data_IF_921008292849
#
_entry.id   IF_921008292849
#
_cell.length_a   1.000
_cell.length_b   1.000
_cell.length_c   1.000
_cell.angle_alpha   90.00
_cell.angle_beta   90.00
_cell.angle_gamma   90.00
#
_symmetry.space_group_name_H-M   'P 1'
#
loop_
_entity.id
_entity.type
_entity.pdbx_description
1 polymer ?
#
# COMPACT_ATOMS: atom_id res chain seq x y z
N UNK A 1 -28.02 -44.43 0.31
CA UNK A 1 -27.57 -43.76 -0.77
C UNK A 1 -28.12 -44.08 -1.89
N UNK A 2 -28.08 -43.81 -3.17
CA UNK A 2 -28.88 -44.26 -4.23
C UNK A 2 -27.73 -45.17 -4.94
N UNK A 3 -28.62 -46.29 -5.81
CA UNK A 3 -27.24 -47.00 -6.30
C UNK A 3 -26.29 -46.58 -6.99
N UNK A 4 -26.80 -45.30 -8.19
CA UNK A 4 -26.17 -44.66 -8.79
C UNK A 4 -25.11 -43.50 -8.21
N UNK A 5 -25.49 -43.19 -7.04
CA UNK A 5 -24.36 -42.59 -6.46
C UNK A 5 -22.93 -43.75 -5.94
N UNK A 6 -23.75 -44.65 -5.24
CA UNK A 6 -22.60 -45.39 -4.95
C UNK A 6 -21.40 -45.70 -6.03
N UNK A 7 -22.34 -45.98 -7.35
CA UNK A 7 -21.54 -46.91 -8.26
C UNK A 7 -20.51 -45.84 -8.45
N UNK A 8 -20.76 -44.48 -9.09
CA UNK A 8 -20.10 -43.17 -9.18
C UNK A 8 -19.27 -42.99 -8.29
N UNK A 9 -19.52 -42.92 -6.73
CA UNK A 9 -18.04 -42.98 -5.70
C UNK A 9 -17.28 -44.33 -5.52
N UNK A 10 -17.47 -45.03 -6.31
CA UNK A 10 -16.92 -46.71 -6.21
C UNK A 10 -17.28 -47.26 -4.74
N UNK A 11 -18.15 -47.05 -4.13
CA UNK A 11 -18.75 -47.99 -3.73
C UNK A 11 -20.06 -49.18 -3.91
N UNK A 12 -20.29 -50.40 -3.47
CA UNK A 12 -21.10 -51.29 -3.91
C UNK A 12 -22.38 -50.95 -3.41
N UNK A 13 -23.19 -50.98 -4.32
CA UNK A 13 -25.21 -50.60 -3.75
C UNK A 13 -25.63 -52.10 -3.19
N UNK A 14 -24.76 -53.14 -3.68
CA UNK A 14 -25.01 -54.19 -3.22
C UNK A 14 -24.51 -54.81 -1.79
N UNK A 15 -23.74 -54.38 -1.09
CA UNK A 15 -22.96 -54.07 -0.07
C UNK A 15 -23.58 -52.96 0.90
N UNK A 16 -24.21 -52.72 2.04
CA UNK A 16 -25.01 -51.93 2.65
C UNK A 16 -24.03 -51.06 3.62
N UNK A 17 -22.95 -52.26 3.81
CA UNK A 17 -21.37 -51.75 4.89
C UNK A 17 -20.33 -51.20 4.05
N UNK A 18 -20.42 -50.98 2.73
CA UNK A 18 -19.39 -50.07 1.95
C UNK A 18 -20.57 -48.87 1.30
N UNK A 19 -20.29 -47.94 1.68
CA UNK A 19 -21.05 -46.62 1.79
C UNK A 19 -20.04 -45.06 1.30
N UNK A 20 -20.37 -44.67 0.68
CA UNK A 20 -19.15 -43.45 -0.09
C UNK A 20 -19.53 -43.12 1.34
N UNK A 21 -18.10 -42.19 1.65
CA UNK A 21 -17.38 -41.25 2.40
C UNK A 21 -18.36 -39.76 2.15
N UNK A 22 -19.05 -39.75 3.48
CA UNK A 22 -19.30 -38.64 3.62
C UNK A 22 -18.53 -37.94 5.16
N UNK A 23 -17.65 -37.15 4.70
CA UNK A 23 -16.96 -36.49 5.77
C UNK A 23 -17.72 -35.85 6.91
N UNK A 24 -18.19 -34.41 6.80
CA UNK A 24 -19.16 -33.77 7.32
C UNK A 24 -20.86 -34.61 7.89
N UNK A 25 -20.99 -35.24 6.68
CA UNK A 25 -22.24 -35.91 7.31
C UNK A 25 -23.42 -34.87 6.87
N UNK A 26 -23.53 -34.32 5.53
CA UNK A 26 -24.58 -33.09 5.00
C UNK A 26 -25.50 -34.41 4.56
N UNK A 27 -24.46 -35.11 3.76
CA UNK A 27 -25.31 -35.77 3.05
C UNK A 27 -25.29 -36.07 1.56
N UNK A 28 -24.15 -34.94 1.57
CA UNK A 28 -23.39 -35.09 -0.34
C UNK A 28 -21.89 -35.82 0.07
N UNK A 29 -21.96 -36.96 -0.83
CA UNK A 29 -20.75 -37.86 -0.74
C UNK A 29 -19.62 -37.13 -1.22
N UNK A 30 -18.38 -37.11 -0.27
CA UNK A 30 -16.97 -36.04 -0.80
C UNK A 30 -16.42 -36.57 -2.58
N UNK A 31 -17.36 -37.75 -3.01
CA UNK A 31 -17.06 -37.93 -4.64
C UNK A 31 -17.70 -36.87 -5.53
N UNK A 32 -18.59 -35.86 -4.96
CA UNK A 32 -19.55 -35.05 -5.35
C UNK A 32 -19.58 -33.42 -4.34
N UNK A 33 -19.21 -33.66 -3.79
CA UNK A 33 -19.24 -32.43 -2.49
C UNK A 33 -18.09 -31.36 -2.81
N UNK A 34 -17.78 -30.52 -2.91
CA UNK A 34 -16.99 -29.43 -3.33
C UNK A 34 -16.18 -29.25 -1.70
N UNK A 35 -16.59 -29.39 -0.71
CA UNK A 35 -16.19 -28.86 0.11
C UNK A 35 -16.35 -30.00 1.10
N UNK A 36 -15.69 -31.00 1.53
CA UNK A 36 -15.79 -32.30 1.89
C UNK A 36 -15.88 -31.93 3.63
N UNK A 37 -15.33 -31.41 4.08
CA UNK A 37 -15.55 -31.65 5.59
C UNK A 37 -16.43 -29.94 5.94
N UNK A 38 -16.65 -29.68 5.56
CA UNK A 38 -17.93 -28.05 5.40
C UNK A 38 -17.21 -26.73 6.19
N UNK A 39 -15.63 -26.67 6.18
CA UNK A 39 -15.12 -25.94 7.01
C UNK A 39 -15.25 -24.32 6.13
N UNK A 40 -15.45 -24.28 5.10
CA UNK A 40 -16.02 -22.86 3.97
C UNK A 40 -14.91 -23.40 3.15
N UNK A 41 -13.92 -23.73 2.91
CA UNK A 41 -13.07 -23.71 2.15
C UNK A 41 -13.58 -25.00 0.97
N UNK A 42 -13.05 -24.66 -0.04
CA UNK A 42 -13.11 -25.38 -1.13
C UNK A 42 -12.13 -26.44 -1.59
N UNK A 43 -12.37 -27.82 -1.69
CA UNK A 43 -11.10 -29.02 -1.59
C UNK A 43 -10.20 -28.65 -2.80
N UNK A 44 -10.63 -27.90 -3.71
CA UNK A 44 -9.76 -27.84 -4.82
C UNK A 44 -8.54 -26.79 -4.43
N UNK A 45 -9.26 -26.02 -3.39
CA UNK A 45 -8.30 -24.82 -2.82
C UNK A 45 -7.09 -25.26 -1.71
N UNK A 46 -7.96 -26.15 -0.71
CA UNK A 46 -7.03 -26.77 0.20
C UNK A 46 -6.05 -27.70 0.04
N UNK A 47 -6.08 -28.40 -1.14
CA UNK A 47 -5.29 -29.32 -1.99
C UNK A 47 -3.88 -28.32 -2.57
N UNK A 48 -4.49 -27.49 -3.17
CA UNK A 48 -3.31 -26.04 -3.94
C UNK A 48 -2.76 -25.82 -2.84
N UNK A 49 -3.44 -25.24 -1.86
CA UNK A 49 -2.99 -24.47 -0.60
C UNK A 49 -2.14 -25.86 0.35
N UNK A 50 -1.96 -26.85 0.70
CA UNK A 50 -1.69 -27.78 0.94
C UNK A 50 -2.16 -27.85 2.68
N UNK A 51 -3.24 -27.83 2.66
CA UNK A 51 -4.20 -28.21 4.00
C UNK A 51 -4.71 -29.56 3.29
N UNK A 52 -5.70 -30.26 4.43
CA UNK A 52 -6.84 -31.16 4.11
C UNK A 52 -7.91 -31.38 4.16
N UNK A 53 -8.74 -31.26 2.70
CA UNK A 53 -10.40 -31.24 2.71
C UNK A 53 -10.84 -32.50 3.44
N UNK A 54 -10.05 -32.82 4.58
CA UNK A 54 -11.29 -34.22 5.18
C UNK A 54 -11.24 -33.45 6.64
N UNK A 55 -10.68 -32.68 6.55
CA UNK A 55 -10.46 -32.15 8.41
C UNK A 55 -10.55 -30.80 8.66
N UNK A 56 -11.79 -30.23 9.22
CA UNK A 56 -12.08 -29.12 9.65
C UNK A 56 -11.37 -27.91 10.09
N UNK A 57 -10.14 -29.05 10.55
CA UNK A 57 -9.35 -28.01 11.08
C UNK A 57 -7.73 -27.55 10.85
N UNK A 58 -8.15 -28.22 10.10
CA UNK A 58 -6.71 -28.23 8.80
C UNK A 58 -6.84 -27.33 7.72
N UNK A 59 -7.17 -25.85 7.74
CA UNK A 59 -7.57 -25.14 6.33
C UNK A 59 -6.35 -24.43 5.73
N UNK A 60 -6.65 -23.53 4.62
CA UNK A 60 -5.88 -22.68 4.12
C UNK A 60 -5.37 -21.46 4.93
N UNK A 61 -4.05 -21.01 5.23
CA UNK A 61 -3.92 -19.62 5.97
C UNK A 61 -4.47 -18.54 4.83
N UNK A 62 -5.28 -17.49 5.64
CA UNK A 62 -6.15 -16.12 4.69
C UNK A 62 -5.68 -15.39 6.21
N UNK A 63 -4.56 -14.26 5.93
CA UNK A 63 -3.95 -13.80 6.79
C UNK A 63 -4.89 -12.21 7.03
N UNK A 64 -5.43 -11.94 6.37
CA UNK A 64 -6.54 -10.17 6.73
C UNK A 64 -7.70 -10.61 6.93
N UNK A 65 -8.26 -11.92 6.14
CA UNK A 65 -9.52 -12.22 6.02
C UNK A 65 -10.27 -12.13 5.44
N UNK A 66 -9.85 -11.82 4.59
CA UNK A 66 -11.01 -11.35 3.20
C UNK A 66 -11.66 -12.17 2.49
N UNK A 67 -11.07 -13.65 2.59
CA UNK A 67 -11.70 -14.56 1.99
C UNK A 67 -11.09 -15.34 0.45
N UNK A 68 -9.53 -14.54 0.34
CA UNK A 68 -8.85 -15.71 -0.54
C UNK A 68 -7.77 -15.66 0.54
N UNK A 69 -7.27 -17.13 0.26
CA UNK A 69 -6.17 -17.78 1.42
C UNK A 69 -4.72 -17.13 0.68
N UNK A 70 -3.69 -17.18 1.51
CA UNK A 70 -2.75 -16.51 1.36
C UNK A 70 -1.61 -17.10 -0.52
N UNK A 71 -1.76 -18.39 -0.47
CA UNK A 71 -1.59 -19.15 -1.76
C UNK A 71 -1.55 -18.84 -3.15
N UNK A 72 -3.94 -17.95 -2.45
CA UNK A 72 -4.00 -17.46 -3.91
C UNK A 72 -4.23 -15.72 -3.99
N UNK A 73 -4.04 -15.37 -3.01
CA UNK A 73 -3.58 -13.91 -2.38
C UNK A 73 -2.52 -13.11 -3.36
N UNK A 74 -2.42 -12.01 -3.71
CA UNK A 74 -1.49 -11.08 -3.84
C UNK A 74 -1.26 -9.95 -2.93
N UNK A 75 -1.80 -10.06 -1.97
CA UNK A 75 -1.86 -9.01 -0.69
C UNK A 75 -1.73 -9.41 0.52
N UNK A 76 -1.13 -10.80 1.05
CA UNK A 76 -2.10 -11.61 2.04
C UNK A 76 -2.12 -11.02 3.31
N UNK A 77 -1.83 -10.11 3.93
CA UNK A 77 -1.84 -8.99 4.86
C UNK A 77 -3.15 -7.98 4.96
N UNK A 78 -2.78 -7.52 3.17
CA UNK A 78 -4.47 -6.72 2.89
C UNK A 78 -3.82 -5.10 3.10
N UNK A 79 -2.63 -4.77 3.33
CA UNK A 79 -2.08 -3.57 3.81
C UNK A 79 -2.00 -2.17 2.67
N UNK A 80 -2.39 -2.83 1.54
CA UNK A 80 -2.22 -2.67 0.21
C UNK A 80 -0.64 -2.59 -0.70
N UNK A 81 -0.04 -2.70 -0.49
CA UNK A 81 1.34 -3.35 -0.79
C UNK A 81 1.42 -4.64 -1.34
N UNK A 82 1.84 -5.49 -2.26
CA UNK A 82 1.18 -6.44 -2.75
C UNK A 82 2.88 -7.59 -2.17
N UNK A 83 2.81 -8.54 -2.03
CA UNK A 83 3.92 -10.03 -1.48
C UNK A 83 4.99 -9.60 -2.19
N UNK A 84 5.07 -9.18 -3.52
CA UNK A 84 6.07 -9.65 -4.28
C UNK A 84 6.74 -7.95 -3.69
N UNK A 85 6.32 -7.06 -3.83
CA UNK A 85 6.92 -5.56 -3.49
C UNK A 85 7.39 -6.11 -2.13
N UNK A 86 6.46 -6.53 -1.45
CA UNK A 86 7.37 -6.15 0.41
C UNK A 86 8.50 -7.95 0.46
N UNK A 87 8.69 -8.30 -0.58
CA UNK A 87 9.82 -9.75 -0.90
C UNK A 87 10.85 -8.75 -1.74
N UNK A 88 10.55 -7.70 -2.16
CA UNK A 88 11.94 -7.32 -2.97
C UNK A 88 12.12 -6.18 -1.92
N UNK A 89 11.39 -5.64 -1.21
CA UNK A 89 11.54 -4.40 -0.31
C UNK A 89 12.27 -4.70 1.66
N UNK A 90 11.91 -6.14 1.54
CA UNK A 90 12.81 -6.92 2.77
C UNK A 90 12.12 -6.69 4.09
N UNK A 91 10.73 -6.48 3.57
CA UNK A 91 9.18 -6.26 4.71
C UNK A 91 8.04 -7.68 4.49
N UNK A 92 7.52 -7.94 5.16
CA UNK A 92 6.92 -9.10 6.17
C UNK A 92 5.57 -8.97 5.24
N UNK A 93 5.39 -9.37 4.51
CA UNK A 93 4.01 -9.94 3.44
C UNK A 93 2.70 -10.66 4.34
N UNK A 94 3.22 -10.45 5.58
CA UNK A 94 2.10 -11.30 6.09
C UNK A 94 1.80 -10.63 7.80
N UNK A 95 2.35 -9.02 8.30
CA UNK A 95 2.55 -8.04 8.99
C UNK A 95 1.86 -6.73 8.51
N UNK A 96 0.63 -6.41 8.40
CA UNK A 96 -0.04 -4.79 8.20
C UNK A 96 0.48 -3.76 8.79
N UNK A 97 1.75 -3.85 9.56
CA UNK A 97 2.43 -2.74 10.26
C UNK A 97 3.86 -3.26 9.49
N UNK A 98 4.05 -3.99 8.92
CA UNK A 98 5.90 -3.75 8.41
C UNK A 98 5.62 -3.42 6.83
N UNK A 99 5.66 -2.33 6.53
CA UNK A 99 5.28 -1.78 5.51
C UNK A 99 6.27 -1.54 4.39
N UNK A 100 6.52 -1.14 3.23
CA UNK A 100 7.45 -1.08 2.55
C UNK A 100 7.35 1.14 2.45
N UNK A 101 8.52 0.97 2.80
CA UNK A 101 9.21 2.97 2.66
C UNK A 101 8.42 3.48 1.56
N UNK A 102 7.62 4.16 1.47
CA UNK A 102 7.77 4.91 0.03
C UNK A 102 7.89 7.07 0.46
N UNK A 103 8.78 7.44 0.47
CA UNK A 103 9.15 8.61 0.88
C UNK A 103 8.69 9.65 -0.11
N UNK A 104 8.14 9.71 -1.00
CA UNK A 104 7.28 10.89 -2.01
C UNK A 104 6.37 10.54 -2.00
N UNK A 105 5.43 9.29 -1.34
CA UNK A 105 4.10 9.01 -1.65
C UNK A 105 3.26 8.84 -3.01
N UNK A 106 4.58 8.53 -4.16
CA UNK A 106 3.85 8.46 -5.27
C UNK A 106 2.91 6.68 -5.90
N UNK A 107 2.96 5.97 -4.56
CA UNK A 107 2.76 4.40 -4.77
C UNK A 107 3.99 3.71 -5.00
N UNK A 108 5.26 3.92 -5.67
CA UNK A 108 6.23 2.99 -6.04
C UNK A 108 6.98 3.18 -4.25
N UNK A 109 7.64 1.96 -3.88
CA UNK A 109 8.17 2.00 -2.43
C UNK A 109 9.66 2.55 -2.97
N UNK A 110 10.10 2.99 -2.37
CA UNK A 110 11.50 3.34 -2.32
C UNK A 110 12.80 2.44 -2.24
N UNK A 111 12.49 1.14 -2.19
CA UNK A 111 13.28 0.12 -2.58
C UNK A 111 13.22 -0.73 -4.16
N UNK A 112 12.70 -0.33 -5.01
CA UNK A 112 11.83 -0.16 -6.87
C UNK A 112 11.95 0.93 -7.06
N UNK A 113 11.72 2.29 -6.50
CA UNK A 113 11.48 3.60 -6.92
C UNK A 113 13.37 4.28 -7.37
N UNK A 114 13.21 3.96 -8.51
CA UNK A 114 14.92 5.00 -9.14
C UNK A 114 14.64 6.63 -8.72
N UNK A 115 13.75 6.94 -8.23
CA UNK A 115 13.42 8.86 -8.12
C UNK A 115 13.13 8.53 -6.90
N UNK A 116 12.58 8.19 -5.82
CA UNK A 116 12.71 8.29 -4.28
C UNK A 116 13.26 9.37 -3.70
N UNK A 117 14.75 9.26 -4.23
CA UNK A 117 15.52 10.42 -2.93
C UNK A 117 15.59 12.07 -4.57
N UNK A 118 14.58 11.87 -5.46
CA UNK A 118 14.06 13.30 -6.06
C UNK A 118 13.54 14.15 -5.09
N UNK A 119 13.24 15.55 -4.93
CA UNK A 119 13.55 16.22 -4.41
C UNK A 119 12.17 17.00 -5.23
N UNK A 120 10.90 16.91 -4.35
CA UNK A 120 9.73 17.28 -5.22
C UNK A 120 9.39 18.85 -4.59
N UNK A 121 8.87 19.44 -4.91
CA UNK A 121 8.87 20.75 -4.23
C UNK A 121 6.88 21.12 -5.49
N UNK A 122 6.27 21.31 -3.92
CA UNK A 122 4.38 21.60 -3.95
C UNK A 122 4.11 23.17 -5.04
N UNK A 123 3.81 22.88 -6.30
CA UNK A 123 3.56 23.91 -7.06
C UNK A 123 2.17 24.71 -6.39
N UNK A 124 1.84 24.54 -5.54
CA UNK A 124 0.61 25.04 -4.71
C UNK A 124 0.69 25.21 -3.10
N UNK A 125 0.78 26.68 -2.57
CA UNK A 125 0.06 26.67 -1.30
C UNK A 125 -1.03 27.61 -0.85
N UNK A 126 -1.41 26.98 0.20
CA UNK A 126 -3.09 27.56 0.10
C UNK A 126 -2.93 27.93 1.94
N UNK A 127 -2.29 28.93 2.70
CA UNK A 127 -2.54 29.48 3.50
C UNK A 127 -3.78 29.91 3.93
N UNK A 128 -3.91 29.14 5.49
CA UNK A 128 -4.89 29.77 6.46
C UNK A 128 -6.23 28.24 6.10
N UNK A 129 -5.81 27.70 5.36
CA UNK A 129 -7.11 26.13 5.11
C UNK A 129 -6.19 24.93 5.98
N UNK A 130 -7.29 24.27 6.67
CA UNK A 130 -6.79 23.31 7.32
C UNK A 130 -6.78 22.68 6.33
N UNK A 131 -5.49 21.51 6.09
CA UNK A 131 -4.96 20.48 5.40
C UNK A 131 -3.73 20.69 4.72
N UNK A 132 -2.98 19.70 4.07
CA UNK A 132 -1.38 19.44 3.81
C UNK A 132 -1.23 20.35 2.89
N UNK A 133 -1.71 21.65 2.14
CA UNK A 133 -1.35 22.84 1.46
C UNK A 133 -1.06 24.27 2.17
N UNK A 134 -1.58 24.13 3.49
CA UNK A 134 -1.28 25.05 4.29
C UNK A 134 0.40 25.56 4.91
N UNK A 135 0.88 25.08 4.45
CA UNK A 135 2.12 25.15 4.50
C UNK A 135 3.00 24.62 2.90
N UNK A 136 4.07 25.25 2.48
CA UNK A 136 4.95 24.86 1.38
C UNK A 136 5.34 23.39 1.41
N UNK A 137 4.81 22.57 0.72
CA UNK A 137 6.13 21.22 0.89
C UNK A 137 6.98 20.99 -0.17
N UNK A 138 8.03 20.43 0.40
CA UNK A 138 8.80 19.56 -0.05
C UNK A 138 9.39 18.92 0.35
N UNK A 139 9.41 17.54 -0.51
CA UNK A 139 9.27 16.32 -0.74
C UNK A 139 11.02 15.96 -0.47
N UNK A 140 11.31 15.42 0.16
CA UNK A 140 12.94 14.35 0.35
C UNK A 140 14.00 15.40 0.55
N UNK A 141 13.44 16.37 1.29
CA UNK A 141 14.30 17.78 1.52
C UNK A 141 14.51 17.65 3.06
N UNK A 142 14.34 16.51 4.07
CA UNK A 142 14.79 16.69 5.73
C UNK A 142 16.50 15.92 5.12
N UNK A 143 16.66 14.95 4.24
CA UNK A 143 18.36 14.31 4.20
C UNK A 143 19.67 15.71 3.87
N UNK A 144 18.89 16.97 3.80
CA UNK A 144 19.66 18.02 2.88
C UNK A 144 19.76 19.34 3.97
N UNK A 145 20.38 19.09 5.35
CA UNK A 145 20.60 19.95 6.08
C UNK A 145 21.07 21.59 5.75
N UNK A 146 21.80 21.67 4.53
CA UNK A 146 22.48 22.52 4.57
C UNK A 146 21.84 23.33 3.10
N UNK A 147 20.74 22.86 2.63
CA UNK A 147 19.72 23.17 1.76
C UNK A 147 19.31 24.56 1.93
N UNK A 148 19.12 25.21 1.12
CA UNK A 148 18.42 26.72 0.50
C UNK A 148 17.30 27.00 -0.30
N UNK A 149 16.00 26.99 0.40
CA UNK A 149 15.08 27.65 -0.38
C UNK A 149 15.10 29.11 -0.14
N UNK A 150 14.52 29.70 -1.34
CA UNK A 150 14.39 31.26 -1.92
C UNK A 150 13.17 31.28 -2.46
N UNK A 151 12.35 31.97 -2.39
CA UNK A 151 10.88 32.63 -3.16
C UNK A 151 11.12 33.91 -3.34
N UNK A 152 10.54 33.96 -4.68
CA UNK A 152 10.99 35.88 -5.52
C UNK A 152 9.25 36.15 -5.47
N UNK A 153 8.97 37.42 -6.03
CA UNK A 153 8.15 37.75 -6.63
C UNK A 153 8.50 37.73 -7.94
N UNK A 154 7.63 38.71 -8.20
CA UNK A 154 7.54 38.95 -9.86
C UNK A 154 8.55 39.91 -10.07
N UNK A 155 8.89 41.08 -9.38
CA UNK A 155 10.11 41.81 -9.49
C UNK A 155 11.26 41.49 -9.25
N UNK A 156 11.41 39.82 -8.61
CA UNK A 156 12.75 39.31 -8.67
C UNK A 156 13.06 39.50 -6.90
N UNK A 157 12.36 40.32 -6.17
CA UNK A 157 12.82 40.48 -4.98
C UNK A 157 12.35 39.42 -3.87
N UNK A 158 13.46 38.77 -3.30
CA UNK A 158 13.20 37.73 -2.18
C UNK A 158 12.15 38.06 -1.27
N UNK A 159 11.39 37.55 -0.97
CA UNK A 159 10.01 36.94 -0.32
C UNK A 159 10.38 36.67 1.05
N UNK A 160 10.81 35.14 0.47
CA UNK A 160 11.04 33.95 1.67
C UNK A 160 12.78 33.43 1.40
N UNK A 161 13.06 33.11 2.49
CA UNK A 161 14.69 32.63 2.27
C UNK A 161 15.32 31.60 3.94
N UNK A 162 14.65 30.17 3.47
CA UNK A 162 15.56 29.42 4.31
C UNK A 162 16.35 28.57 4.36
N UNK A 163 17.55 28.00 5.69
CA UNK A 163 18.70 27.59 5.34
C UNK A 163 17.59 26.49 6.46
N UNK A 164 17.86 24.82 5.82
CA UNK A 164 17.22 23.48 6.53
C UNK A 164 16.15 23.91 6.52
N UNK A 165 14.93 23.94 5.47
CA UNK A 165 13.99 24.34 5.48
C UNK A 165 12.81 23.27 6.18
N UNK A 166 11.68 23.28 6.86
CA UNK A 166 11.20 22.17 7.62
C UNK A 166 9.88 21.82 7.44
N UNK A 167 9.38 22.64 5.59
CA UNK A 167 7.87 22.52 5.85
C UNK A 167 7.20 23.51 6.05
N UNK A 168 7.50 24.50 7.00
CA UNK A 168 6.92 25.20 7.98
C UNK A 168 6.62 26.54 7.21
N UNK A 169 6.91 27.19 6.24
CA UNK A 169 6.24 28.35 5.71
C UNK A 169 4.76 28.40 4.91
N UNK A 170 4.02 29.30 5.37
CA UNK A 170 2.74 29.08 5.14
C UNK A 170 2.55 30.76 4.54
N UNK A 171 3.51 31.40 3.47
CA UNK A 171 3.14 32.22 2.43
C UNK A 171 3.43 33.27 2.95
N UNK A 172 4.34 33.95 3.86
CA UNK A 172 4.49 34.76 4.67
C UNK A 172 5.65 35.33 4.32
N UNK A 173 5.49 36.83 4.31
CA UNK A 173 7.17 37.99 4.10
C UNK A 173 8.10 37.17 5.34
N UNK A 174 9.51 37.00 4.84
CA UNK A 174 10.15 36.91 5.98
C UNK A 174 10.50 38.01 7.22
N UNK A 175 10.44 39.28 6.13
CA UNK A 175 10.73 40.66 7.23
C UNK A 175 9.83 41.06 8.34
N UNK A 176 8.14 40.38 7.41
CA UNK A 176 7.26 41.02 8.50
C UNK A 176 6.28 40.25 8.76
N UNK A 177 6.78 39.08 8.83
CA UNK A 177 5.63 38.18 8.97
C UNK A 177 4.05 37.82 8.54
N UNK A 178 3.78 39.11 7.45
CA UNK A 178 2.50 39.39 6.68
C UNK A 178 2.54 38.93 5.58
N UNK A 179 1.45 37.90 5.58
CA UNK A 179 0.55 36.97 3.78
C UNK A 179 1.06 37.73 3.14
N UNK A 180 1.70 37.21 2.14
CA UNK A 180 1.90 37.61 0.54
C UNK A 180 0.79 37.71 -0.15
N UNK A 181 0.32 38.45 -1.30
CA UNK A 181 -0.63 38.40 -1.72
C UNK A 181 -0.69 37.10 -2.42
N UNK A 182 -2.11 36.84 -2.86
CA UNK A 182 -2.44 35.13 -3.96
C UNK A 182 -1.48 35.64 -5.18
N UNK A 183 -1.34 34.87 -5.82
CA UNK A 183 -0.19 34.84 -6.83
C UNK A 183 0.61 33.75 -7.85
N UNK A 184 1.60 34.18 -8.54
CA UNK A 184 2.80 33.25 -8.81
C UNK A 184 3.97 34.17 -8.06
N UNK A 185 4.80 32.86 -7.73
CA UNK A 185 5.79 33.40 -6.91
C UNK A 185 7.18 32.16 -7.60
N UNK A 186 8.37 32.74 -8.03
CA UNK A 186 9.02 31.43 -8.39
C UNK A 186 10.17 31.29 -7.54
N UNK A 187 10.53 30.24 -7.54
CA UNK A 187 11.41 29.38 -6.45
C UNK A 187 12.89 29.38 -6.86
N UNK A 188 13.65 28.66 -5.89
CA UNK A 188 15.07 28.05 -5.91
C UNK A 188 15.21 27.65 -5.06
N UNK A 189 15.18 26.43 -5.06
CA UNK A 189 16.04 25.11 -4.37
C UNK A 189 17.29 24.84 -4.12
N UNK A 190 18.58 25.15 -3.60
CA UNK A 190 19.54 24.59 -3.36
C UNK A 190 19.94 23.88 -3.02
N UNK A 191 20.52 22.39 -2.99
CA UNK A 191 21.32 21.58 -2.22
C UNK A 191 22.62 21.60 -2.66
N UNK A 192 23.42 21.73 -1.18
CA UNK A 192 24.90 22.20 -1.78
C UNK A 192 25.84 20.79 -1.63
N UNK A 193 25.03 19.87 -0.90
CA UNK A 193 25.40 18.28 -0.68
C UNK A 193 25.50 17.73 -1.74
N UNK A 194 24.75 18.01 -2.66
CA UNK A 194 24.70 17.71 -3.88
C UNK A 194 25.08 18.63 -5.29
N UNK A 195 25.17 20.06 -5.09
CA UNK A 195 25.44 20.86 -5.96
C UNK A 195 23.81 21.23 -6.97
N UNK A 196 22.86 20.15 -6.38
CA UNK A 196 21.38 20.36 -7.37
C UNK A 196 20.75 21.63 -7.18
N UNK A 197 19.97 22.43 -8.11
CA UNK A 197 19.59 23.34 -7.93
C UNK A 197 18.20 22.76 -9.07
N UNK A 198 17.40 23.31 -8.35
CA UNK A 198 15.61 23.06 -8.47
C UNK A 198 15.09 24.46 -8.29
N UNK A 199 14.15 24.81 -9.80
CA UNK A 199 13.77 26.02 -9.69
C UNK A 199 11.98 25.75 -10.61
N UNK A 200 11.66 26.75 -10.30
CA UNK A 200 9.90 26.52 -10.50
C UNK A 200 9.09 27.67 -10.27
N UNK A 201 8.06 27.70 -10.71
CA UNK A 201 6.56 28.45 -10.34
C UNK A 201 6.00 27.13 -8.72
N UNK A 202 5.47 28.31 -8.09
CA UNK A 202 4.96 28.07 -6.78
C UNK A 202 3.34 29.12 -6.74
N UNK A 203 1.96 28.33 -7.22
CA UNK A 203 0.76 29.27 -6.70
C UNK A 203 0.47 29.15 -5.55
N UNK A 204 -0.11 30.59 -4.79
CA UNK A 204 -0.22 30.84 -3.72
C UNK A 204 -1.86 31.43 -3.95
N UNK A 205 -2.50 30.71 -3.15
CA UNK A 205 -3.98 31.29 -3.02
C UNK A 205 -4.50 31.05 -1.71
N UNK A 206 -5.76 31.62 -1.37
CA UNK A 206 -6.44 31.47 0.14
C UNK A 206 -7.69 31.28 -0.52
#
# INVERSE_FOLDING_TARGET
WLDQEELNCNSDPLDSAIKPLDTDNDGISNCKDTDDDNDGWLDEEEINCGSDPLNETLYPIDTDNDGLSNCYDEDDDGDGWSDEIEEKCETNPLDVFDVPVDRDNDGDPSCTDPDDNQIFVSPLLTPGVNGPESTWKIINFEQYPSSIVKVYNRYGQVVFRKVNYQNDWAGTYNKTGELLPAGSYYYVVEVPETGKVKKGWLYLTY
#
